data_IF_313009475787
#
_entry.id   IF_313009475787
#
_cell.length_a   1.000
_cell.length_b   1.000
_cell.length_c   1.000
_cell.angle_alpha   90.00
_cell.angle_beta   90.00
_cell.angle_gamma   90.00
#
_symmetry.space_group_name_H-M   'P 1'
#
loop_
_entity.id
_entity.type
_entity.pdbx_description
1 polymer ?
#
# COMPACT_ATOMS: atom_id res chain seq x y z
N UNK A 1 -66.29 5.19 6.90
CA UNK A 1 -64.71 4.60 7.31
C UNK A 1 -63.71 4.91 6.75
N UNK A 2 -62.72 5.92 7.17
CA UNK A 2 -61.15 6.25 6.79
C UNK A 2 -60.54 5.04 6.72
N UNK A 3 -59.90 4.77 5.75
CA UNK A 3 -58.80 3.78 5.44
C UNK A 3 -57.35 4.43 5.92
N UNK A 4 -57.18 4.60 7.21
CA UNK A 4 -55.66 5.20 7.48
C UNK A 4 -54.47 4.16 6.31
N UNK A 5 -53.77 5.10 5.16
CA UNK A 5 -52.71 4.11 4.61
C UNK A 5 -51.07 5.05 5.48
N UNK A 6 -50.79 3.26 6.15
CA UNK A 6 -49.39 3.94 6.74
C UNK A 6 -47.96 3.71 5.87
N UNK A 7 -47.23 4.81 5.53
CA UNK A 7 -46.77 4.56 4.69
C UNK A 7 -45.47 4.28 5.61
N UNK A 8 -44.73 3.43 5.13
CA UNK A 8 -43.77 2.55 6.02
C UNK A 8 -42.54 2.91 5.02
N UNK A 9 -41.22 4.49 5.85
CA UNK A 9 -40.14 4.86 5.31
C UNK A 9 -39.23 3.97 5.57
N UNK A 10 -38.62 3.06 5.04
CA UNK A 10 -37.16 2.11 5.04
C UNK A 10 -36.44 3.17 4.84
N UNK A 11 -35.73 3.54 5.91
CA UNK A 11 -34.11 4.24 5.36
C UNK A 11 -33.60 3.33 5.10
N UNK A 12 -32.71 3.18 4.02
CA UNK A 12 -31.86 2.85 3.49
C UNK A 12 -30.48 3.15 4.09
N UNK A 13 -30.11 2.80 5.00
CA UNK A 13 -28.70 3.51 5.50
C UNK A 13 -27.59 3.05 4.57
N UNK A 14 -27.51 3.61 2.99
CA UNK A 14 -26.55 3.03 2.65
C UNK A 14 -25.13 3.43 3.52
N UNK A 15 -24.17 2.07 4.04
CA UNK A 15 -23.06 1.84 4.36
C UNK A 15 -22.29 2.63 2.91
N UNK A 16 -21.11 3.87 3.17
CA UNK A 16 -20.83 4.21 2.46
C UNK A 16 -19.38 3.40 2.81
N UNK A 17 -18.93 2.54 1.69
CA UNK A 17 -17.96 1.73 1.33
C UNK A 17 -16.77 2.76 0.97
N UNK A 18 -16.27 3.00 1.52
CA UNK A 18 -15.03 4.29 1.40
C UNK A 18 -14.74 3.62 -0.08
N UNK A 19 -15.16 4.47 -1.51
CA UNK A 19 -14.44 4.32 -2.54
C UNK A 19 -13.05 4.77 -2.75
N UNK A 20 -12.57 4.63 -3.68
CA UNK A 20 -10.88 5.38 -4.16
C UNK A 20 -11.68 7.15 -3.94
N UNK A 21 -10.68 7.84 -3.42
CA UNK A 21 -11.00 9.05 -2.97
C UNK A 21 -10.71 9.51 -4.50
N UNK A 22 -11.14 10.45 -4.94
CA UNK A 22 -10.51 11.36 -6.14
C UNK A 22 -10.20 13.01 -5.74
N UNK A 23 -9.36 12.96 -5.76
CA UNK A 23 -9.23 14.49 -5.24
C UNK A 23 -7.39 14.38 -5.01
N UNK A 24 -6.52 15.70 -4.68
CA UNK A 24 -5.17 15.63 -4.00
C UNK A 24 -5.39 14.72 -2.75
N UNK A 25 -4.32 14.43 -2.51
CA UNK A 25 -4.40 13.97 -0.71
C UNK A 25 -3.42 15.32 -0.02
N UNK A 26 -3.61 15.06 1.55
CA UNK A 26 -2.79 16.14 2.27
C UNK A 26 -1.24 16.03 1.92
N UNK A 27 -0.44 15.10 1.28
CA UNK A 27 0.78 15.34 1.09
C UNK A 27 0.40 16.11 -0.36
N UNK A 28 -0.64 16.29 -1.47
CA UNK A 28 -0.59 16.58 -2.75
C UNK A 28 -0.21 15.71 -3.67
N UNK A 29 -0.18 14.32 -3.30
CA UNK A 29 0.06 13.06 -4.26
C UNK A 29 -1.40 13.51 -5.00
N UNK A 30 -1.47 13.07 -6.67
CA UNK A 30 -2.57 12.65 -7.03
C UNK A 30 -2.78 11.15 -7.65
N UNK A 31 -3.59 10.17 -7.45
CA UNK A 31 -3.85 9.08 -7.27
C UNK A 31 -3.34 8.24 -9.31
N UNK A 32 -3.75 9.49 -9.76
CA UNK A 32 -3.36 8.77 -11.56
C UNK A 32 -1.83 8.87 -11.65
N UNK A 33 -0.99 9.31 -10.97
CA UNK A 33 0.72 8.83 -11.12
C UNK A 33 0.59 8.02 -10.32
N UNK A 34 -0.22 7.02 -9.58
CA UNK A 34 0.08 5.50 -9.27
C UNK A 34 -0.74 4.79 -9.82
N UNK A 35 -1.25 5.30 -11.00
CA UNK A 35 -2.21 4.41 -11.69
C UNK A 35 -1.47 4.11 -12.93
N UNK A 36 -1.18 2.35 -12.94
CA UNK A 36 0.03 1.88 -14.07
C UNK A 36 -0.36 0.34 -14.25
N UNK A 37 0.36 -0.02 -15.06
CA UNK A 37 0.43 -1.87 -15.14
C UNK A 37 1.57 -2.16 -14.92
N UNK A 38 2.01 -3.02 -13.75
CA UNK A 38 3.24 -4.23 -13.79
C UNK A 38 3.15 -5.16 -13.38
N UNK A 39 3.85 -6.30 -13.70
CA UNK A 39 3.37 -8.00 -13.87
C UNK A 39 2.29 -8.58 -13.96
N UNK A 40 1.59 -7.56 -15.43
CA UNK A 40 0.22 -7.92 -15.34
C UNK A 40 -0.79 -7.60 -14.36
N UNK A 41 -0.45 -6.63 -13.34
CA UNK A 41 -1.75 -6.19 -12.19
C UNK A 41 -1.32 -4.70 -12.98
N UNK A 42 -2.74 -3.86 -12.19
CA UNK A 42 -3.10 -2.49 -11.98
C UNK A 42 -2.45 -2.27 -10.58
N UNK A 43 -1.67 -1.14 -10.68
CA UNK A 43 -1.27 -0.44 -9.80
C UNK A 43 -2.45 0.59 -9.13
N UNK A 44 -2.59 1.14 -7.97
CA UNK A 44 -2.87 2.62 -7.47
C UNK A 44 -2.74 2.87 -6.18
N UNK A 45 -2.94 4.22 -5.97
CA UNK A 45 -2.68 4.71 -4.77
C UNK A 45 -4.14 4.85 -3.61
N UNK A 46 -3.95 4.01 -2.69
CA UNK A 46 -5.08 3.98 -1.53
C UNK A 46 -4.78 5.69 -0.60
N UNK A 47 -5.91 5.82 0.02
CA UNK A 47 -5.58 6.90 1.36
C UNK A 47 -6.48 6.25 2.30
N UNK A 48 -5.80 6.38 3.46
CA UNK A 48 -6.52 6.09 4.69
C UNK A 48 -6.70 7.39 5.28
N UNK A 49 -7.44 7.12 6.43
CA UNK A 49 -7.75 8.99 7.15
C UNK A 49 -8.15 7.98 8.63
N UNK A 50 -7.97 8.48 9.73
CA UNK A 50 -8.28 8.67 11.26
C UNK A 50 -9.17 10.03 11.53
N UNK A 51 -10.20 9.83 12.63
CA UNK A 51 -10.73 11.21 13.16
C UNK A 51 -9.89 12.20 13.13
N UNK A 52 -8.61 12.38 13.98
CA UNK A 52 -7.42 13.36 13.99
C UNK A 52 -7.15 13.93 13.35
N UNK A 53 -6.74 13.83 12.04
CA UNK A 53 -7.00 14.28 10.59
C UNK A 53 -5.38 13.59 10.18
N UNK A 54 -4.94 12.73 10.43
CA UNK A 54 -3.97 11.61 10.06
C UNK A 54 -4.60 10.89 8.84
N UNK A 55 -3.05 11.55 7.86
CA UNK A 55 -3.96 10.71 6.82
C UNK A 55 -2.26 9.54 5.95
N UNK A 56 -2.85 8.83 6.04
CA UNK A 56 -1.62 7.60 4.99
C UNK A 56 -1.94 6.86 3.64
N UNK A 57 -0.91 7.21 2.65
CA UNK A 57 -1.02 6.92 1.26
C UNK A 57 -0.31 5.90 1.04
N UNK A 58 -0.66 5.00 0.48
CA UNK A 58 -0.43 3.13 0.29
C UNK A 58 -0.66 3.58 -0.81
N UNK A 59 0.58 2.33 -1.62
CA UNK A 59 0.33 1.79 -3.04
C UNK A 59 0.43 0.82 -3.16
N UNK A 60 -0.11 -0.50 -3.58
CA UNK A 60 -0.25 -1.71 -3.95
C UNK A 60 0.86 -2.28 -4.81
N UNK A 61 1.75 -1.30 -5.36
CA UNK A 61 3.16 -1.76 -6.02
C UNK A 61 4.25 -1.57 -4.78
N UNK A 62 4.71 -3.30 -4.31
CA UNK A 62 5.22 -3.46 -3.33
C UNK A 62 4.83 -2.89 -2.03
N UNK A 63 3.73 -2.96 -1.87
CA UNK A 63 3.16 -2.71 -0.53
C UNK A 63 3.02 -1.72 0.13
N UNK A 64 3.87 -0.20 -0.94
CA UNK A 64 4.48 0.69 -0.04
C UNK A 64 3.72 2.15 0.85
N UNK A 65 4.35 2.27 2.05
CA UNK A 65 3.43 3.01 2.65
C UNK A 65 4.02 4.77 1.89
N UNK A 66 3.57 5.44 1.01
CA UNK A 66 3.96 6.27 0.00
C UNK A 66 4.13 8.35 1.19
N UNK A 67 3.49 7.74 1.81
CA UNK A 67 3.03 9.04 2.55
C UNK A 67 2.61 9.11 4.13
N UNK A 68 2.88 9.68 5.04
CA UNK A 68 2.05 9.97 6.31
C UNK A 68 1.84 10.90 6.92
N UNK A 69 0.90 11.68 6.48
CA UNK A 69 0.28 13.26 6.83
C UNK A 69 0.18 13.24 8.76
N UNK A 70 1.36 13.51 9.40
CA UNK A 70 0.45 13.68 10.86
C UNK A 70 0.72 14.92 11.66
N UNK A 71 -0.50 15.62 12.08
CA UNK A 71 0.07 16.89 12.82
C UNK A 71 0.89 17.46 13.80
N UNK A 72 1.81 18.35 13.03
CA UNK A 72 2.78 18.50 14.54
C UNK A 72 2.02 19.37 15.41
N UNK A 73 3.40 19.53 16.38
CA UNK A 73 2.51 20.55 17.86
C UNK A 73 2.24 21.73 17.53
N UNK A 74 2.46 22.57 16.48
CA UNK A 74 2.08 23.61 16.14
C UNK A 74 0.43 23.68 15.16
N UNK A 75 0.62 22.12 15.05
CA UNK A 75 -0.99 22.05 14.25
C UNK A 75 -0.68 22.04 12.75
N UNK A 76 0.70 22.24 12.15
CA UNK A 76 1.14 22.02 10.89
C UNK A 76 1.22 20.42 10.22
N UNK A 77 0.04 20.00 9.37
CA UNK A 77 0.18 18.43 8.80
C UNK A 77 2.05 18.78 7.88
N UNK A 78 2.22 17.68 8.69
CA UNK A 78 3.90 16.89 8.10
C UNK A 78 3.76 15.67 7.43
N UNK A 79 4.41 15.53 6.07
CA UNK A 79 4.58 13.77 5.81
C UNK A 79 6.58 13.69 6.94
N UNK A 80 6.04 12.44 7.05
CA UNK A 80 7.17 12.02 8.17
C UNK A 80 7.56 10.81 7.64
N UNK A 81 7.43 10.43 6.39
CA UNK A 81 8.28 9.19 5.41
C UNK A 81 9.00 10.30 3.93
N UNK A 82 9.90 8.96 3.94
CA UNK A 82 10.42 9.29 2.36
C UNK A 82 9.60 8.43 1.30
N UNK A 83 9.55 9.02 0.23
CA UNK A 83 9.14 8.39 -1.25
C UNK A 83 9.11 9.31 -2.32
N UNK A 84 8.59 8.22 -2.93
CA UNK A 84 8.35 9.64 -4.59
C UNK A 84 6.56 10.01 -4.73
N UNK A 85 6.72 10.45 -5.87
CA UNK A 85 5.34 11.20 -5.87
C UNK A 85 4.54 10.22 -6.67
N UNK A 86 5.33 9.80 -7.74
CA UNK A 86 5.15 9.05 -9.15
C UNK A 86 5.43 6.98 -8.72
N UNK A 87 4.50 6.26 -9.69
CA UNK A 87 4.75 4.49 -9.48
C UNK A 87 6.27 4.23 -9.88
N UNK A 88 5.99 5.21 -11.43
CA UNK A 88 7.09 5.00 -11.87
C UNK A 88 8.68 5.41 -11.85
N UNK A 89 8.66 6.31 -10.48
CA UNK A 89 9.59 6.15 -9.74
C UNK A 89 10.17 4.87 -8.96
N UNK A 90 9.48 4.34 -8.38
CA UNK A 90 9.46 3.41 -7.46
C UNK A 90 10.08 1.78 -8.39
N UNK A 91 9.18 2.20 -9.85
CA UNK A 91 10.25 1.02 -10.94
C UNK A 91 10.80 1.22 -11.38
N UNK A 92 11.54 2.07 -10.91
CA UNK A 92 13.03 2.85 -12.25
C UNK A 92 14.08 3.02 -11.04
N UNK A 93 13.90 3.64 -9.91
CA UNK A 93 15.01 4.09 -8.92
C UNK A 93 15.00 2.87 -8.21
N UNK A 94 15.94 1.87 -7.83
CA UNK A 94 16.25 1.21 -6.95
C UNK A 94 16.14 1.49 -5.45
N UNK A 95 14.97 1.83 -4.84
CA UNK A 95 14.57 1.77 -3.66
C UNK A 95 13.34 0.94 -2.64
N UNK A 96 13.96 1.03 -1.29
CA UNK A 96 13.04 0.04 -0.13
C UNK A 96 12.39 1.01 0.41
N UNK A 97 12.45 2.58 0.04
CA UNK A 97 11.24 3.17 0.89
C UNK A 97 9.68 3.12 1.07
N UNK A 98 9.61 2.59 2.49
CA UNK A 98 8.08 2.28 2.60
C UNK A 98 7.65 1.28 2.24
N UNK A 99 8.41 0.22 1.39
CA UNK A 99 8.18 -0.86 1.10
C UNK A 99 7.90 -2.42 1.98
N UNK A 100 7.10 -3.18 1.79
CA UNK A 100 6.45 -4.85 2.35
C UNK A 100 8.17 -5.08 1.99
N UNK A 101 9.10 -5.73 2.73
CA UNK A 101 9.94 -6.57 2.86
C UNK A 101 9.58 -8.19 3.00
N UNK A 102 9.96 -8.73 1.99
CA UNK A 102 9.43 -10.20 2.26
C UNK A 102 10.11 -11.25 0.48
N UNK A 103 10.31 -12.49 0.87
CA UNK A 103 9.44 -13.26 2.14
C UNK A 103 10.31 -13.39 2.98
N UNK A 104 11.55 -12.87 2.92
CA UNK A 104 12.51 -13.20 4.01
C UNK A 104 13.08 -11.51 4.18
N UNK A 105 13.10 -10.70 5.38
CA UNK A 105 13.58 -9.55 4.77
C UNK A 105 15.12 -9.69 5.92
N UNK A 106 15.95 -8.64 4.98
CA UNK A 106 17.36 -8.69 5.17
C UNK A 106 18.05 -9.66 4.69
N UNK A 107 19.36 -10.06 5.26
CA UNK A 107 20.12 -10.70 4.59
C UNK A 107 20.12 -12.53 4.58
N UNK A 108 20.72 -13.19 3.67
CA UNK A 108 20.53 -14.66 4.15
C UNK A 108 22.20 -14.91 3.41
N UNK A 109 23.34 -15.52 4.56
CA UNK A 109 24.69 -15.11 3.76
C UNK A 109 24.70 -16.34 2.64
N UNK A 110 25.46 -15.60 1.62
CA UNK A 110 25.88 -16.48 0.53
C UNK A 110 24.37 -16.80 -0.52
N UNK A 111 23.18 -16.25 0.20
CA UNK A 111 22.22 -16.78 -0.22
C UNK A 111 21.73 -18.50 -0.31
N UNK A 112 22.47 -18.99 0.78
CA UNK A 112 22.90 -20.27 1.15
C UNK A 112 20.93 -20.38 1.98
N UNK A 113 20.28 -21.52 2.35
CA UNK A 113 19.45 -21.83 3.01
C UNK A 113 19.70 -23.35 2.70
N UNK A 114 18.98 -23.93 3.97
CA UNK A 114 18.66 -25.62 4.07
C UNK A 114 17.54 -25.64 4.59
N UNK A 115 16.37 -26.36 4.37
CA UNK A 115 14.98 -26.35 4.67
C UNK A 115 15.09 -27.97 4.36
N UNK A 116 14.74 -28.50 5.70
CA UNK A 116 14.53 -30.15 5.56
C UNK A 116 15.65 -30.66 4.85
N UNK A 117 16.82 -30.52 5.70
CA UNK A 117 17.90 -31.30 4.95
C UNK A 117 18.01 -31.12 3.49
N UNK A 118 17.56 -30.12 2.43
CA UNK A 118 17.63 -29.80 0.95
C UNK A 118 18.34 -28.01 1.29
N UNK A 119 19.33 -28.14 0.48
CA UNK A 119 20.28 -26.99 0.09
C UNK A 119 19.30 -26.31 -0.94
N UNK A 120 19.21 -24.83 -0.96
CA UNK A 120 18.63 -24.04 -1.76
C UNK A 120 19.66 -22.97 -2.00
N UNK A 121 19.85 -22.43 -3.25
CA UNK A 121 20.91 -21.19 -3.83
C UNK A 121 19.88 -19.52 -3.85
N UNK A 122 19.94 -19.04 -3.26
CA UNK A 122 18.76 -17.99 -3.64
C UNK A 122 19.56 -16.74 -4.54
N UNK A 123 19.20 -16.04 -5.22
CA UNK A 123 19.79 -15.14 -6.61
C UNK A 123 20.84 -14.05 -4.88
N UNK A 124 22.12 -13.56 -5.43
CA UNK A 124 23.31 -12.87 -4.50
C UNK A 124 22.50 -11.53 -5.31
N UNK A 125 21.66 -10.52 -4.83
CA UNK A 125 21.69 -9.48 -5.73
C UNK A 125 22.17 -8.08 -4.34
N UNK A 126 23.27 -8.60 -3.33
CA UNK A 126 24.10 -7.15 -2.77
C UNK A 126 24.98 -8.18 -2.17
N UNK A 127 26.44 -7.72 -2.52
CA UNK A 127 27.58 -8.18 -1.80
C UNK A 127 27.64 -9.78 -2.27
N UNK A 128 27.31 -10.37 -2.88
CA UNK A 128 27.17 -12.04 -2.61
C UNK A 128 26.81 -12.79 -1.51
N UNK A 129 25.36 -11.78 -1.14
CA UNK A 129 24.49 -12.16 -0.11
C UNK A 129 22.71 -11.89 -1.06
N UNK A 130 22.23 -12.74 -0.53
CA UNK A 130 20.26 -12.88 -0.87
C UNK A 130 19.79 -11.45 0.15
N UNK A 131 19.11 -10.34 -0.19
CA UNK A 131 19.35 -9.16 0.42
C UNK A 131 17.53 -9.11 -0.27
N UNK A 132 16.67 -8.90 0.71
CA UNK A 132 15.40 -8.04 0.28
C UNK A 132 14.45 -9.24 0.26
N UNK A 133 14.62 -10.86 0.06
CA UNK A 133 13.95 -11.37 -1.23
C UNK A 133 14.10 -11.79 -2.43
N UNK A 134 15.48 -11.11 -2.53
CA UNK A 134 16.14 -11.04 -3.71
C UNK A 134 15.87 -10.11 -5.38
N UNK A 135 15.72 -9.99 -6.08
CA UNK A 135 15.88 -8.61 -6.97
C UNK A 135 14.26 -9.02 -7.25
N UNK A 136 13.25 -9.95 -7.17
CA UNK A 136 12.08 -10.00 -6.94
C UNK A 136 11.38 -10.18 -6.05
N UNK A 137 11.91 -9.59 -4.90
CA UNK A 137 11.24 -9.33 -3.46
C UNK A 137 9.91 -8.87 -3.58
N UNK A 138 9.30 -8.70 -2.64
CA UNK A 138 7.95 -8.15 -2.03
C UNK A 138 7.89 -6.61 -2.62
N UNK A 139 8.91 -5.94 -2.72
CA UNK A 139 9.30 -4.43 -2.66
C UNK A 139 9.06 -4.32 -4.43
N UNK A 140 8.99 -4.93 -4.84
CA UNK A 140 8.91 -5.05 -6.84
C UNK A 140 7.65 -5.83 -7.15
N UNK A 141 6.56 -6.18 -6.26
CA UNK A 141 5.42 -7.11 -6.58
C UNK A 141 4.05 -6.47 -6.64
N UNK A 142 3.07 -6.48 -7.11
CA UNK A 142 1.91 -5.69 -6.99
C UNK A 142 1.18 -6.61 -6.36
N UNK A 143 0.23 -6.04 -5.08
CA UNK A 143 -0.27 -7.05 -4.15
C UNK A 143 -1.74 -6.61 -4.49
N UNK A 144 -2.83 -7.59 -4.51
CA UNK A 144 -4.01 -7.47 -4.82
C UNK A 144 -4.45 -6.63 -3.70
N UNK A 145 -4.97 -5.51 -3.66
CA UNK A 145 -5.50 -4.32 -3.02
C UNK A 145 -7.11 -4.38 -2.49
N UNK A 146 -7.79 -4.47 -1.24
CA UNK A 146 -9.07 -4.29 -0.69
C UNK A 146 -9.11 -3.33 0.49
N UNK A 147 -9.36 -1.88 -0.47
CA UNK A 147 -10.18 -1.12 0.73
C UNK A 147 -11.31 -1.71 1.34
N UNK A 148 -11.00 -1.83 2.45
CA UNK A 148 -11.80 -2.22 3.62
C UNK A 148 -13.03 -0.86 4.14
N UNK A 149 -12.24 -0.05 4.48
CA UNK A 149 -12.57 1.14 5.28
C UNK A 149 -11.63 2.59 5.07
N UNK A 150 -12.08 3.53 5.01
CA UNK A 150 -11.28 4.33 5.31
C UNK A 150 -10.24 4.56 5.97
N UNK A 151 -10.25 3.55 6.86
CA UNK A 151 -9.04 2.94 8.02
C UNK A 151 -7.96 1.73 7.82
N UNK A 152 -9.05 0.79 6.86
CA UNK A 152 -8.26 -0.75 6.34
C UNK A 152 -8.07 -0.92 5.13
N UNK A 153 -6.69 -1.09 5.27
CA UNK A 153 -6.95 -1.68 3.29
C UNK A 153 -5.79 -3.03 3.69
N UNK A 154 -6.60 -4.31 2.92
CA UNK A 154 -6.23 -5.38 2.62
C UNK A 154 -5.14 -5.38 1.59
N UNK A 155 -3.96 -5.85 1.93
CA UNK A 155 -2.85 -6.40 1.01
C UNK A 155 -2.83 -7.61 0.90
N UNK A 156 -3.08 -8.23 -0.15
CA UNK A 156 -2.44 -9.80 -0.70
C UNK A 156 -1.93 -10.17 -1.68
N UNK A 157 -0.57 -11.11 -1.29
CA UNK A 157 0.28 -11.03 -2.93
C UNK A 157 -0.15 -13.03 -2.30
N UNK A 158 -0.46 -14.00 -3.38
CA UNK A 158 -0.34 -15.38 -3.48
C UNK A 158 0.84 -15.49 -4.27
#
# INVERSE_FOLDING_TARGET
MKKSLILLCAALTAACAGGPQDGPTLSGLNRSDFQSEADGKKTDLFVLKNDNGMEVCVTNFGGRIVSVMVPGRDGVMRDVVLGFDKVADYQTVPSDFGATIGRYANRIAQGRITLDGTEYQLPQNNYGHCLHGGPRGFQYRVFDAVQKSDRELELTYA
#
